data_IF_667456490835
#
_entry.id   IF_667456490835
#
_cell.length_a   1.000
_cell.length_b   1.000
_cell.length_c   1.000
_cell.angle_alpha   90.00
_cell.angle_beta   90.00
_cell.angle_gamma   90.00
#
_symmetry.space_group_name_H-M   'P 1'
#
loop_
_entity.id
_entity.type
_entity.pdbx_description
1 polymer ?
#
# COMPACT_ATOMS: atom_id res chain seq x y z
N UNK A 1 58.40 37.08 -55.09
CA UNK A 1 58.83 37.25 -53.52
C UNK A 1 57.76 36.54 -52.55
N UNK A 2 57.63 36.28 -51.66
CA UNK A 2 57.41 35.87 -50.45
C UNK A 2 56.90 33.89 -50.63
N UNK A 3 57.68 33.33 -50.05
CA UNK A 3 57.37 32.05 -49.66
C UNK A 3 56.72 32.00 -48.17
N UNK A 4 55.46 31.48 -48.08
CA UNK A 4 54.73 30.96 -47.03
C UNK A 4 54.70 29.16 -46.63
N UNK A 5 55.34 28.89 -45.80
CA UNK A 5 55.15 27.81 -44.96
C UNK A 5 53.95 27.01 -45.13
N UNK A 6 53.67 25.65 -45.31
CA UNK A 6 52.76 24.85 -44.64
C UNK A 6 53.39 24.25 -43.37
N UNK A 7 52.22 24.59 -42.36
CA UNK A 7 52.36 23.53 -41.07
C UNK A 7 51.49 22.72 -41.32
N UNK A 8 51.72 21.46 -40.69
CA UNK A 8 50.73 20.31 -40.66
C UNK A 8 49.49 19.92 -39.99
N UNK A 9 48.45 19.21 -40.27
CA UNK A 9 47.55 18.82 -39.35
C UNK A 9 48.23 18.11 -37.51
N UNK A 10 47.67 17.87 -36.78
CA UNK A 10 47.53 17.50 -35.88
C UNK A 10 46.73 16.51 -35.44
N UNK A 11 46.74 15.40 -35.32
CA UNK A 11 46.34 14.01 -34.91
C UNK A 11 45.41 14.41 -33.14
N UNK A 12 44.28 13.62 -32.94
CA UNK A 12 43.71 14.00 -31.73
C UNK A 12 44.68 13.07 -31.10
N UNK A 13 44.48 13.49 -29.82
CA UNK A 13 45.42 13.35 -28.73
C UNK A 13 44.97 11.40 -27.60
N UNK A 14 45.38 10.72 -28.34
CA UNK A 14 45.40 8.94 -27.37
C UNK A 14 45.12 8.87 -26.31
N UNK A 15 45.38 10.03 -25.48
CA UNK A 15 45.61 9.90 -24.16
C UNK A 15 44.49 10.69 -23.41
N UNK A 16 43.98 11.39 -23.37
CA UNK A 16 42.75 12.10 -23.41
C UNK A 16 41.79 10.88 -22.98
N UNK A 17 41.30 9.94 -24.47
CA UNK A 17 40.12 9.33 -24.30
C UNK A 17 40.33 8.15 -23.37
N UNK A 18 41.72 7.27 -22.93
CA UNK A 18 42.12 6.83 -22.00
C UNK A 18 41.56 6.90 -20.95
N UNK A 19 41.68 8.06 -20.03
CA UNK A 19 41.28 8.21 -18.98
C UNK A 19 39.34 8.72 -18.53
N UNK A 20 39.01 8.77 -19.78
CA UNK A 20 37.49 9.08 -19.74
C UNK A 20 36.79 7.54 -20.05
N UNK A 21 37.30 6.78 -20.73
CA UNK A 21 37.02 5.63 -20.41
C UNK A 21 36.99 5.24 -19.24
N UNK A 22 38.21 5.37 -18.40
CA UNK A 22 38.44 5.02 -17.40
C UNK A 22 37.82 5.16 -16.00
N UNK A 23 37.29 6.43 -16.31
CA UNK A 23 36.43 7.22 -15.33
C UNK A 23 34.76 6.88 -15.56
N UNK A 24 34.17 6.87 -16.87
CA UNK A 24 32.62 5.98 -16.66
C UNK A 24 32.74 4.51 -16.29
N UNK A 25 33.89 4.39 -16.78
CA UNK A 25 33.91 2.61 -16.47
C UNK A 25 34.07 2.21 -14.54
N UNK A 26 34.70 3.28 -13.76
CA UNK A 26 34.52 3.19 -12.90
C UNK A 26 33.18 3.64 -11.78
N UNK A 27 32.62 4.80 -12.17
CA UNK A 27 31.27 5.71 -12.18
C UNK A 27 30.02 4.49 -12.29
N UNK A 28 30.09 3.59 -13.57
CA UNK A 28 29.35 2.88 -13.74
C UNK A 28 29.05 1.03 -13.44
N UNK A 29 30.75 0.65 -12.23
CA UNK A 29 30.66 -0.32 -11.93
C UNK A 29 29.42 -1.26 -11.11
N UNK A 30 29.00 -0.43 -10.14
CA UNK A 30 28.11 -0.25 -9.38
C UNK A 30 26.31 -0.20 -9.47
N UNK A 31 26.33 0.18 -10.55
CA UNK A 31 25.18 1.09 -10.85
C UNK A 31 24.71 -0.28 -12.35
N UNK A 32 22.69 -0.43 -12.22
CA UNK A 32 22.49 -1.34 -12.64
C UNK A 32 21.92 -0.63 -13.92
N UNK A 33 21.91 -1.49 -15.19
CA UNK A 33 21.74 -1.03 -16.87
C UNK A 33 19.83 -0.73 -16.45
N UNK A 34 20.30 0.90 -16.54
CA UNK A 34 18.68 1.39 -16.47
C UNK A 34 18.71 2.59 -15.21
N UNK A 35 19.62 2.63 -14.21
CA UNK A 35 19.32 3.50 -12.89
C UNK A 35 20.26 5.13 -13.22
N UNK A 36 19.05 5.58 -13.04
CA UNK A 36 19.36 7.21 -12.69
C UNK A 36 20.23 7.44 -11.44
N UNK A 37 20.81 8.12 -11.06
CA UNK A 37 21.77 8.42 -10.17
C UNK A 37 22.66 9.57 -10.22
N UNK A 38 22.86 10.65 -8.96
CA UNK A 38 23.08 11.97 -8.79
C UNK A 38 25.09 11.62 -8.82
N UNK A 39 25.64 12.56 -9.68
CA UNK A 39 26.98 13.07 -9.53
C UNK A 39 26.92 13.85 -8.10
N UNK A 40 26.24 14.54 -7.93
CA UNK A 40 26.52 15.85 -6.77
C UNK A 40 24.90 16.03 -6.05
N UNK A 41 25.21 15.15 -4.61
CA UNK A 41 24.29 15.76 -3.69
C UNK A 41 24.18 16.59 -3.08
N UNK A 42 22.92 17.09 -2.86
CA UNK A 42 22.82 18.64 -2.61
C UNK A 42 21.37 19.68 -3.03
N UNK A 43 20.67 20.39 -2.49
CA UNK A 43 19.71 20.86 -2.17
C UNK A 43 19.49 22.35 -3.33
N UNK A 44 18.27 22.13 -3.90
CA UNK A 44 17.89 23.37 -5.33
C UNK A 44 18.08 23.00 -6.26
N UNK A 45 18.75 23.08 -7.44
CA UNK A 45 18.76 22.84 -8.71
C UNK A 45 19.43 21.26 -8.75
N UNK A 46 20.47 21.39 -7.87
CA UNK A 46 20.99 19.67 -7.91
C UNK A 46 20.60 18.69 -7.50
N UNK A 47 19.69 18.87 -7.08
CA UNK A 47 17.99 17.62 -6.54
C UNK A 47 17.35 17.61 -8.17
N UNK A 48 17.59 18.11 -9.22
CA UNK A 48 16.69 17.77 -10.59
C UNK A 48 17.73 16.75 -11.79
N UNK A 49 18.86 17.09 -12.05
CA UNK A 49 19.80 16.57 -12.36
C UNK A 49 20.16 14.91 -11.93
N UNK A 50 19.96 14.41 -13.22
CA UNK A 50 20.10 12.72 -12.73
C UNK A 50 21.22 12.18 -13.90
N UNK A 51 22.06 11.21 -14.14
CA UNK A 51 22.51 10.82 -14.72
C UNK A 51 22.32 9.18 -15.17
N UNK A 52 22.18 8.64 -15.87
CA UNK A 52 21.97 6.75 -16.45
C UNK A 52 23.50 6.24 -16.70
N UNK A 53 24.15 5.18 -16.95
CA UNK A 53 25.11 4.34 -17.84
C UNK A 53 24.20 3.66 -18.79
N UNK A 54 24.52 3.90 -20.04
CA UNK A 54 24.17 3.36 -21.10
C UNK A 54 25.10 2.08 -22.06
N UNK A 55 24.77 1.85 -23.31
CA UNK A 55 26.05 1.37 -23.61
C UNK A 55 26.47 2.51 -24.73
N UNK A 56 26.47 3.57 -24.70
CA UNK A 56 26.59 4.70 -25.02
C UNK A 56 27.43 5.53 -24.79
N UNK A 57 27.64 5.51 -23.50
CA UNK A 57 28.06 6.41 -22.76
C UNK A 57 27.29 6.85 -21.54
N UNK A 58 27.61 7.94 -20.64
CA UNK A 58 26.67 8.47 -19.31
C UNK A 58 26.00 9.76 -20.63
N UNK A 59 24.73 8.87 -19.79
CA UNK A 59 23.43 9.86 -20.02
C UNK A 59 23.07 11.00 -19.16
N UNK A 60 22.63 11.93 -19.14
CA UNK A 60 21.86 13.01 -18.41
C UNK A 60 20.83 13.53 -18.71
N UNK A 61 19.65 13.48 -17.47
CA UNK A 61 18.35 14.29 -17.98
C UNK A 61 18.36 15.39 -16.33
N UNK A 62 17.64 16.12 -17.08
CA UNK A 62 17.10 17.13 -15.49
C UNK A 62 15.63 17.55 -15.53
N UNK A 63 15.05 16.89 -14.33
CA UNK A 63 13.65 17.25 -14.32
C UNK A 63 12.87 18.14 -14.65
N UNK A 64 11.85 18.46 -15.41
CA UNK A 64 10.95 19.86 -15.32
C UNK A 64 11.15 21.11 -14.63
N UNK A 65 10.89 22.44 -14.91
CA UNK A 65 10.65 23.15 -13.48
C UNK A 65 9.91 22.96 -12.37
N UNK A 66 10.04 22.90 -11.16
CA UNK A 66 8.79 22.83 -10.38
C UNK A 66 9.14 21.12 -9.61
N UNK A 67 9.77 20.54 -10.19
CA UNK A 67 9.81 18.77 -10.47
C UNK A 67 11.54 18.78 -9.06
N UNK A 68 11.56 17.80 -8.75
CA UNK A 68 13.05 17.03 -7.80
C UNK A 68 12.83 15.57 -8.96
N UNK A 69 13.79 15.04 -8.88
CA UNK A 69 13.56 13.65 -9.22
C UNK A 69 14.11 13.05 -7.54
N UNK A 70 13.41 11.45 -7.65
CA UNK A 70 13.39 10.69 -6.37
C UNK A 70 13.86 9.59 -6.78
N UNK A 71 15.20 9.57 -6.07
CA UNK A 71 16.32 8.62 -6.56
C UNK A 71 15.51 7.00 -6.33
N UNK A 72 14.66 6.59 -5.23
CA UNK A 72 13.86 5.65 -5.19
C UNK A 72 12.97 5.35 -6.42
N UNK A 73 12.16 5.83 -6.49
CA UNK A 73 10.87 5.99 -7.39
C UNK A 73 11.79 5.99 -9.07
N UNK A 74 12.79 6.64 -9.40
CA UNK A 74 13.68 6.45 -10.34
C UNK A 74 12.21 7.98 -11.42
N UNK A 75 11.94 8.64 -10.93
CA UNK A 75 11.10 9.77 -11.38
C UNK A 75 10.84 10.59 -10.71
N UNK A 76 10.35 12.07 -12.04
CA UNK A 76 10.31 12.97 -11.19
C UNK A 76 8.88 13.03 -10.54
N UNK A 77 9.32 13.90 -9.22
CA UNK A 77 8.03 14.26 -8.60
C UNK A 77 8.54 15.97 -7.99
N UNK A 78 7.05 16.07 -7.62
CA UNK A 78 7.14 17.35 -6.40
C UNK A 78 8.25 17.68 -5.42
N UNK A 79 8.20 18.94 -5.56
CA UNK A 79 9.49 19.19 -4.22
C UNK A 79 9.19 18.82 -3.19
N UNK A 80 8.41 18.71 -2.50
CA UNK A 80 7.57 18.91 -1.24
C UNK A 80 7.77 16.99 -0.75
N UNK A 81 7.61 16.15 -1.96
CA UNK A 81 7.34 14.53 -1.87
C UNK A 81 8.57 13.95 -2.32
N UNK A 82 9.75 14.66 -2.46
CA UNK A 82 10.90 14.12 -2.78
C UNK A 82 11.60 14.61 -1.30
N UNK A 83 12.25 13.82 -0.81
CA UNK A 83 13.01 13.79 0.28
C UNK A 83 14.27 13.15 0.65
N UNK A 84 14.80 12.53 -0.91
CA UNK A 84 16.05 11.81 -0.86
C UNK A 84 16.98 12.52 -2.10
N UNK A 85 17.15 14.16 -1.64
CA UNK A 85 17.63 14.92 -2.57
C UNK A 85 19.14 14.88 -2.19
N UNK A 86 19.56 14.39 -0.65
CA UNK A 86 21.15 14.08 -0.47
C UNK A 86 21.62 13.10 -0.62
N UNK A 87 20.67 11.90 -0.99
CA UNK A 87 21.35 10.91 -1.56
C UNK A 87 22.19 11.15 -3.04
N UNK A 88 22.86 9.72 -3.35
CA UNK A 88 23.11 10.01 -4.79
C UNK A 88 23.09 8.78 -5.80
N UNK A 89 23.01 7.02 -4.89
CA UNK A 89 22.42 6.06 -5.61
C UNK A 89 21.42 5.65 -4.88
N UNK A 90 20.80 4.92 -5.53
CA UNK A 90 19.26 3.85 -5.05
C UNK A 90 20.30 2.98 -3.97
N UNK A 91 19.79 2.94 -2.60
CA UNK A 91 19.87 1.90 -1.78
C UNK A 91 19.25 0.56 -2.09
N UNK A 92 20.46 -0.15 -2.18
CA UNK A 92 20.54 -1.54 -2.73
C UNK A 92 20.14 -2.28 -1.79
N UNK A 93 18.85 -2.86 -1.48
CA UNK A 93 18.23 -4.12 -0.92
C UNK A 93 18.46 -5.26 -1.17
N UNK A 94 19.45 -5.72 -0.12
CA UNK A 94 19.32 -7.28 -0.42
C UNK A 94 18.15 -8.12 -0.40
N UNK A 95 18.21 -8.90 -1.77
CA UNK A 95 17.22 -9.82 -2.21
C UNK A 95 17.41 -10.90 -1.53
N UNK A 96 16.27 -11.57 -1.33
CA UNK A 96 16.02 -12.77 -0.49
C UNK A 96 15.92 -14.07 -1.51
N UNK A 97 16.50 -15.07 -1.51
CA UNK A 97 17.09 -16.27 -2.28
C UNK A 97 15.71 -17.24 -2.47
N UNK A 98 14.51 -16.50 -3.09
CA UNK A 98 13.62 -17.49 -3.06
C UNK A 98 13.45 -18.17 -4.44
N UNK A 99 14.19 -18.10 -5.42
CA UNK A 99 13.93 -18.52 -7.27
C UNK A 99 15.46 -19.08 -6.72
N UNK A 100 15.78 -20.59 -6.75
CA UNK A 100 16.95 -21.26 -7.21
C UNK A 100 16.94 -22.65 -7.99
N UNK A 101 17.60 -22.80 -8.75
CA UNK A 101 17.43 -24.34 -8.85
C UNK A 101 16.98 -25.57 -8.32
N UNK A 102 17.96 -25.28 -7.27
CA UNK A 102 17.60 -26.23 -6.16
C UNK A 102 17.18 -25.98 -4.93
N UNK A 103 16.06 -26.26 -4.31
CA UNK A 103 15.48 -25.78 -3.26
C UNK A 103 16.58 -25.62 -1.38
N UNK A 104 17.09 -24.22 -1.57
CA UNK A 104 18.24 -24.34 -0.15
C UNK A 104 17.56 -24.35 1.20
N UNK A 105 16.12 -24.74 1.20
CA UNK A 105 15.39 -24.92 2.23
C UNK A 105 14.48 -25.85 2.51
N UNK A 106 14.23 -26.21 3.87
CA UNK A 106 12.90 -27.41 3.70
C UNK A 106 11.33 -26.65 3.74
N UNK A 107 10.57 -27.60 3.54
CA UNK A 107 9.16 -27.42 3.00
C UNK A 107 8.85 -26.32 4.30
N UNK A 108 8.47 -24.63 3.77
CA UNK A 108 7.48 -23.91 4.49
C UNK A 108 9.00 -23.26 5.53
N UNK A 109 9.72 -23.64 5.03
CA UNK A 109 11.31 -22.44 5.57
C UNK A 109 11.39 -21.79 4.17
N UNK A 110 12.01 -20.28 4.08
CA UNK A 110 12.48 -19.46 2.73
C UNK A 110 14.51 -18.97 3.69
N UNK A 111 14.47 -18.71 2.18
CA UNK A 111 16.28 -18.63 2.47
C UNK A 111 16.15 -16.89 2.13
N UNK A 112 17.37 -16.31 3.12
CA UNK A 112 17.35 -14.82 3.22
C UNK A 112 18.72 -14.85 2.39
N UNK A 113 18.74 -13.67 1.77
CA UNK A 113 19.94 -13.30 0.99
C UNK A 113 21.37 -13.61 1.56
N UNK A 114 21.46 -13.47 3.00
CA UNK A 114 22.99 -14.57 3.37
C UNK A 114 22.82 -15.73 3.62
N UNK A 115 21.09 -16.59 2.79
CA UNK A 115 21.55 -18.00 2.83
C UNK A 115 20.74 -18.84 4.27
N UNK A 116 20.48 -18.13 5.22
CA UNK A 116 19.66 -18.47 6.11
C UNK A 116 18.47 -19.05 5.89
N UNK A 117 18.06 -20.14 6.46
CA UNK A 117 16.83 -20.46 6.34
C UNK A 117 15.56 -20.07 7.48
N UNK A 118 15.11 -19.42 7.22
CA UNK A 118 13.62 -18.87 8.78
C UNK A 118 12.39 -19.38 8.30
N UNK A 119 11.02 -18.94 9.06
CA UNK A 119 10.26 -19.41 8.90
C UNK A 119 9.46 -18.45 7.81
N UNK A 120 8.50 -18.92 7.05
CA UNK A 120 7.72 -17.95 5.86
C UNK A 120 7.05 -17.33 6.46
N UNK A 121 6.32 -17.23 7.55
CA UNK A 121 5.42 -16.80 8.14
C UNK A 121 6.36 -14.70 9.10
N UNK A 122 7.62 -15.29 8.88
CA UNK A 122 8.71 -13.73 9.51
C UNK A 122 9.16 -13.44 8.05
N UNK A 123 8.65 -13.31 7.39
CA UNK A 123 8.95 -12.65 5.93
C UNK A 123 7.95 -11.58 5.77
N UNK A 124 7.87 -10.29 5.51
CA UNK A 124 7.28 -9.02 5.77
C UNK A 124 6.76 -8.69 6.77
N UNK A 125 7.11 -9.21 8.33
CA UNK A 125 6.31 -8.86 8.80
C UNK A 125 6.06 -7.36 9.70
N UNK A 126 7.09 -6.82 9.21
CA UNK A 126 7.53 -6.04 9.93
C UNK A 126 8.87 -5.34 10.47
N UNK A 127 9.76 -6.76 10.49
CA UNK A 127 10.13 -7.39 11.75
C UNK A 127 11.53 -7.62 11.03
N UNK A 128 13.12 -7.07 11.24
CA UNK A 128 14.58 -7.51 10.69
C UNK A 128 14.81 -8.93 10.89
N UNK A 129 14.01 -10.40 10.54
CA UNK A 129 14.78 -11.15 11.28
C UNK A 129 15.80 -11.97 10.59
N UNK A 130 15.87 -11.68 9.34
CA UNK A 130 17.09 -12.06 8.56
C UNK A 130 18.42 -11.11 9.12
N UNK A 131 19.49 -11.74 9.07
CA UNK A 131 20.93 -11.34 9.18
C UNK A 131 21.29 -9.80 8.63
N UNK A 132 21.22 -10.15 7.48
CA UNK A 132 21.20 -8.92 6.22
C UNK A 132 19.80 -8.40 6.26
N UNK A 133 18.59 -9.15 6.47
CA UNK A 133 16.82 -7.62 6.72
C UNK A 133 16.59 -8.06 4.82
N UNK A 134 17.21 -9.29 4.28
CA UNK A 134 16.37 -9.57 2.94
C UNK A 134 15.20 -9.89 3.14
N UNK A 135 14.32 -9.93 4.41
CA UNK A 135 12.98 -10.70 4.54
C UNK A 135 12.36 -9.96 4.03
N UNK A 136 12.55 -8.61 4.62
CA UNK A 136 11.87 -7.01 4.74
C UNK A 136 12.01 -6.37 3.81
N UNK A 137 12.98 -6.63 2.69
CA UNK A 137 13.18 -6.23 1.55
C UNK A 137 12.12 -6.10 0.21
N UNK A 138 11.87 -7.24 0.37
CA UNK A 138 10.67 -8.02 -1.10
C UNK A 138 8.99 -7.80 -1.09
N UNK A 139 8.50 -7.11 -0.04
CA UNK A 139 6.85 -6.68 0.29
C UNK A 139 6.32 -6.55 -0.55
N UNK A 140 6.52 -6.10 -1.88
CA UNK A 140 5.46 -5.57 -2.64
C UNK A 140 4.22 -6.62 -3.05
N UNK A 141 3.23 -6.21 -3.49
CA UNK A 141 2.41 -7.06 -4.74
C UNK A 141 2.63 -8.10 -5.45
N UNK A 142 3.62 -7.84 -5.83
CA UNK A 142 4.33 -9.04 -7.25
C UNK A 142 5.42 -9.73 -6.82
N UNK A 143 6.57 -9.66 -5.59
CA UNK A 143 7.80 -10.25 -5.25
C UNK A 143 7.16 -10.95 -3.67
N UNK A 144 6.55 -10.44 -2.78
CA UNK A 144 5.83 -11.07 -1.74
C UNK A 144 6.10 -12.83 -1.74
N UNK A 145 6.78 -13.13 -0.75
CA UNK A 145 6.47 -14.81 -0.93
C UNK A 145 5.05 -15.04 -0.50
N UNK A 146 4.70 -14.30 0.43
CA UNK A 146 3.38 -14.64 1.46
C UNK A 146 1.78 -14.10 0.77
N UNK A 147 2.16 -13.62 -0.78
CA UNK A 147 1.16 -13.13 -1.14
C UNK A 147 0.36 -13.77 -1.37
N UNK A 148 -1.50 -13.85 -1.32
CA UNK A 148 -2.30 -14.45 -1.52
C UNK A 148 -1.95 -14.76 -3.14
N UNK A 149 -2.37 -16.34 -3.79
CA UNK A 149 -2.60 -16.79 -4.92
C UNK A 149 -3.75 -15.73 -5.99
N UNK A 150 -3.84 -16.00 -7.03
CA UNK A 150 -4.72 -15.73 -8.04
C UNK A 150 -5.70 -16.57 -7.71
N UNK A 151 -7.75 -16.05 -7.61
CA UNK A 151 -7.87 -16.85 -7.23
C UNK A 151 -8.30 -18.23 -7.72
N UNK A 152 -8.76 -19.21 -7.29
CA UNK A 152 -8.69 -20.52 -7.72
C UNK A 152 -10.32 -21.17 -7.43
N UNK A 153 -11.57 -20.96 -8.01
CA UNK A 153 -12.80 -21.17 -7.93
C UNK A 153 -12.78 -23.26 -7.32
N UNK A 154 -11.62 -23.75 -7.21
CA UNK A 154 -12.02 -25.33 -6.74
C UNK A 154 -11.41 -25.08 -5.45
N UNK A 155 -11.05 -24.30 -5.52
CA UNK A 155 -10.36 -23.89 -3.55
C UNK A 155 -11.23 -23.13 -2.67
N UNK A 156 -11.65 -21.69 -3.15
CA UNK A 156 -12.65 -21.01 -2.92
C UNK A 156 -14.28 -21.03 -3.32
N UNK A 157 -14.81 -21.92 -1.93
CA UNK A 157 -16.11 -22.51 -2.58
C UNK A 157 -16.77 -21.48 -1.28
N UNK A 158 -18.37 -21.49 -1.95
CA UNK A 158 -19.60 -20.60 -0.91
C UNK A 158 -19.52 -21.83 0.12
N UNK A 159 -20.08 -21.71 1.09
CA UNK A 159 -20.39 -20.24 1.85
C UNK A 159 -19.30 -19.24 2.26
N UNK A 160 -18.26 -20.40 2.46
CA UNK A 160 -17.06 -19.08 3.59
C UNK A 160 -16.06 -18.51 1.92
N UNK A 161 -16.19 -18.67 1.22
CA UNK A 161 -14.90 -18.07 0.14
C UNK A 161 -15.82 -18.09 -0.85
N UNK A 162 -15.54 -16.48 -1.26
CA UNK A 162 -15.93 -16.03 -2.57
C UNK A 162 -15.11 -15.35 -3.47
N UNK A 163 -14.46 -15.70 -5.00
CA UNK A 163 -13.87 -14.94 -5.65
C UNK A 163 -14.02 -15.56 -7.36
N UNK A 164 -13.53 -14.47 -8.13
CA UNK A 164 -13.58 -14.73 -9.39
C UNK A 164 -12.10 -14.05 -9.86
N UNK A 165 -11.84 -13.99 -11.34
CA UNK A 165 -10.53 -13.85 -11.38
C UNK A 165 -10.37 -12.20 -11.38
N UNK A 166 -11.38 -11.36 -12.24
CA UNK A 166 -11.71 -10.16 -12.26
C UNK A 166 -12.51 -9.37 -11.03
N UNK A 167 -13.09 -10.20 -10.56
CA UNK A 167 -14.34 -9.60 -8.89
C UNK A 167 -15.37 -9.25 -9.84
N UNK A 168 -15.93 -9.69 -10.92
CA UNK A 168 -17.47 -9.17 -11.23
C UNK A 168 -18.23 -10.43 -11.64
N UNK A 169 -17.84 -11.46 -11.46
CA UNK A 169 -18.86 -12.93 -12.04
C UNK A 169 -20.02 -12.49 -10.29
N UNK A 170 -21.03 -12.98 -11.07
CA UNK A 170 -22.10 -13.29 -10.58
C UNK A 170 -22.07 -14.45 -9.34
N UNK A 171 -22.09 -14.68 -7.75
CA UNK A 171 -22.40 -15.85 -6.79
C UNK A 171 -23.32 -16.53 -7.43
N UNK A 172 -22.73 -17.85 -7.09
CA UNK A 172 -23.48 -19.18 -7.91
C UNK A 172 -24.05 -19.10 -9.39
N UNK A 173 -23.39 -18.94 -10.12
CA UNK A 173 -23.49 -17.98 -11.72
C UNK A 173 -24.94 -17.80 -12.17
N UNK A 174 -25.74 -17.29 -11.23
CA UNK A 174 -26.96 -16.81 -11.16
C UNK A 174 -27.36 -15.78 -12.31
N UNK A 175 -28.16 -16.08 -13.47
CA UNK A 175 -28.00 -15.02 -14.55
C UNK A 175 -28.70 -13.07 -13.90
N UNK A 176 -27.41 -12.34 -14.75
CA UNK A 176 -28.25 -11.10 -13.97
C UNK A 176 -29.49 -10.29 -13.76
N UNK A 177 -30.19 -11.24 -14.44
CA UNK A 177 -31.99 -10.59 -14.39
C UNK A 177 -32.66 -11.00 -13.93
N UNK A 178 -32.47 -12.09 -12.83
CA UNK A 178 -32.56 -12.96 -11.52
C UNK A 178 -31.63 -12.22 -10.45
N UNK A 179 -30.91 -11.77 -10.39
CA UNK A 179 -30.38 -11.33 -9.02
C UNK A 179 -30.67 -9.85 -8.88
N UNK A 180 -31.49 -10.06 -7.36
CA UNK A 180 -31.81 -8.79 -6.70
C UNK A 180 -30.61 -7.79 -6.88
N UNK A 181 -31.07 -6.18 -7.38
CA UNK A 181 -30.26 -5.11 -7.06
C UNK A 181 -29.88 -4.90 -5.27
N UNK A 182 -28.67 -4.77 -5.09
CA UNK A 182 -29.07 -4.86 -3.57
C UNK A 182 -28.16 -3.39 -3.54
N UNK A 183 -28.63 -2.37 -2.78
CA UNK A 183 -28.20 -1.35 -2.14
C UNK A 183 -27.64 -0.75 -1.20
N UNK A 184 -26.89 -1.02 -0.70
CA UNK A 184 -25.89 -0.64 0.89
C UNK A 184 -25.82 0.78 1.40
N UNK A 185 -26.97 1.60 1.97
CA UNK A 185 -26.96 2.59 2.37
C UNK A 185 -26.08 3.16 3.53
N UNK A 186 -24.97 3.47 3.74
CA UNK A 186 -24.21 3.40 4.94
C UNK A 186 -24.13 4.81 5.62
N UNK A 187 -23.82 5.13 6.75
CA UNK A 187 -23.45 6.38 7.30
C UNK A 187 -22.47 6.31 8.22
N UNK A 188 -21.27 7.30 8.16
CA UNK A 188 -20.11 7.29 8.75
C UNK A 188 -20.30 7.92 10.39
N UNK A 189 -19.42 7.74 10.90
CA UNK A 189 -19.28 9.01 12.25
C UNK A 189 -20.27 8.30 13.36
N UNK A 190 -19.96 9.26 14.01
CA UNK A 190 -20.86 9.59 15.42
C UNK A 190 -22.13 9.80 14.97
N UNK A 191 -23.22 8.91 15.42
CA UNK A 191 -24.88 9.32 16.11
C UNK A 191 -25.01 9.92 17.10
N UNK A 192 -25.80 11.07 17.16
CA UNK A 192 -26.18 12.04 17.96
C UNK A 192 -27.08 13.22 17.50
N UNK A 193 -27.62 14.34 18.53
CA UNK A 193 -28.83 14.71 17.94
C UNK A 193 -28.46 15.99 16.60
N UNK A 194 -27.55 15.90 16.09
CA UNK A 194 -27.90 16.38 15.09
C UNK A 194 -27.88 15.59 13.87
N UNK A 195 -27.93 14.32 13.75
CA UNK A 195 -28.10 13.49 12.74
C UNK A 195 -29.25 12.82 12.62
N UNK A 196 -29.88 12.06 14.22
CA UNK A 196 -30.97 11.58 14.61
C UNK A 196 -32.21 11.74 14.43
N UNK A 197 -32.55 13.46 14.22
CA UNK A 197 -34.50 13.30 13.37
C UNK A 197 -33.60 13.16 11.60
N UNK A 198 -32.84 13.35 11.16
CA UNK A 198 -32.54 13.14 9.91
C UNK A 198 -32.85 11.82 9.63
N UNK A 199 -32.43 10.39 10.50
CA UNK A 199 -32.73 9.35 10.46
C UNK A 199 -33.85 8.47 10.66
N UNK A 200 -34.79 8.99 11.40
CA UNK A 200 -35.37 8.98 11.95
C UNK A 200 -36.61 9.67 10.24
N UNK A 201 -36.55 10.72 9.78
CA UNK A 201 -37.38 11.27 8.59
C UNK A 201 -37.11 9.86 7.60
N UNK A 202 -35.37 9.37 7.27
CA UNK A 202 -35.40 8.71 6.03
C UNK A 202 -35.71 7.24 6.59
N UNK A 203 -35.81 7.02 7.62
CA UNK A 203 -35.93 5.46 8.31
C UNK A 203 -37.39 5.25 9.00
N UNK A 204 -38.43 6.45 8.32
CA UNK A 204 -39.74 6.39 9.16
C UNK A 204 -40.46 4.93 9.27
N UNK A 205 -40.02 3.85 8.85
CA UNK A 205 -41.16 2.98 8.78
C UNK A 205 -41.59 2.69 7.19
N UNK A 206 -42.18 3.84 6.44
CA UNK A 206 -42.95 3.37 5.44
C UNK A 206 -42.68 2.86 4.20
N UNK A 207 -40.68 3.61 3.75
CA UNK A 207 -39.91 2.86 3.09
C UNK A 207 -39.93 1.30 3.17
N UNK A 208 -40.52 0.30 2.11
CA UNK A 208 -40.51 -0.72 2.21
C UNK A 208 -39.51 -1.22 1.15
N UNK A 209 -38.86 -3.02 1.22
CA UNK A 209 -38.57 -3.23 0.32
C UNK A 209 -39.39 -4.26 -0.55
N UNK A 210 -39.22 -4.71 -2.00
CA UNK A 210 -40.17 -5.84 -2.49
C UNK A 210 -40.89 -6.76 -1.50
N UNK A 211 -40.33 -7.02 -0.54
CA UNK A 211 -40.43 -8.44 0.88
C UNK A 211 -41.25 -7.60 1.74
N UNK A 212 -41.72 -6.37 1.73
CA UNK A 212 -42.44 -5.91 2.59
C UNK A 212 -41.90 -5.59 4.10
N UNK A 213 -40.83 -5.69 4.13
CA UNK A 213 -40.16 -4.88 5.44
C UNK A 213 -39.70 -3.76 5.19
N UNK A 214 -39.33 -3.25 6.33
CA UNK A 214 -38.56 -1.66 6.55
C UNK A 214 -36.92 -1.70 5.26
N UNK A 215 -37.26 -0.69 4.61
CA UNK A 215 -35.51 -0.69 3.72
C UNK A 215 -33.89 -0.13 5.29
N UNK A 216 -32.95 -0.93 5.31
CA UNK A 216 -32.23 -0.83 5.93
C UNK A 216 -30.78 0.27 5.75
N UNK A 217 -30.05 0.06 6.85
CA UNK A 217 -28.82 0.96 6.65
C UNK A 217 -27.40 0.87 7.51
N UNK A 218 -26.70 0.52 6.94
CA UNK A 218 -25.25 0.71 8.00
C UNK A 218 -25.15 1.56 8.22
N UNK A 219 -24.50 1.21 9.89
CA UNK A 219 -23.91 2.82 10.34
C UNK A 219 -22.29 2.10 10.86
N UNK A 220 -21.30 2.81 10.18
CA UNK A 220 -19.76 2.50 10.75
C UNK A 220 -19.93 3.93 12.21
N UNK A 221 -19.99 3.60 13.19
CA UNK A 221 -20.25 4.44 13.87
C UNK A 221 -18.84 4.91 14.80
N UNK A 222 -18.14 5.95 15.18
CA UNK A 222 -17.13 6.62 15.84
C UNK A 222 -17.44 6.78 16.86
N UNK A 223 -16.67 6.50 18.52
CA UNK A 223 -17.19 6.53 19.74
C UNK A 223 -17.30 8.26 20.10
N UNK A 224 -16.27 9.03 19.55
CA UNK A 224 -16.29 10.37 20.38
C UNK A 224 -17.89 11.53 20.07
N UNK A 225 -18.15 11.92 20.94
CA UNK A 225 -20.14 12.06 21.11
C UNK A 225 -21.22 11.68 20.67
N UNK A 226 -20.66 10.03 20.09
CA UNK A 226 -22.30 9.50 19.92
C UNK A 226 -22.57 9.02 20.89
N UNK A 227 -23.88 9.29 20.91
CA UNK A 227 -25.02 8.73 21.87
C UNK A 227 -25.63 7.31 21.60
N UNK A 228 -24.64 6.57 22.40
CA UNK A 228 -25.17 5.22 22.73
C UNK A 228 -26.74 4.36 22.74
N UNK A 229 -27.10 4.98 23.47
CA UNK A 229 -29.06 5.08 23.53
C UNK A 229 -29.25 4.63 22.13
N UNK A 230 -28.73 6.31 20.98
CA UNK A 230 -29.69 5.92 19.94
C UNK A 230 -29.32 5.19 18.84
N UNK A 231 -28.04 4.76 19.03
CA UNK A 231 -27.40 3.52 18.48
C UNK A 231 -27.88 2.37 18.93
N UNK A 232 -28.03 1.88 20.46
CA UNK A 232 -29.17 0.57 20.69
C UNK A 232 -30.84 0.78 20.09
N UNK A 233 -30.89 1.93 19.74
CA UNK A 233 -32.60 2.49 18.85
C UNK A 233 -32.46 1.91 17.42
N UNK A 234 -31.58 2.59 16.98
CA UNK A 234 -31.09 2.04 15.51
C UNK A 234 -30.75 0.53 15.33
N UNK A 235 -30.28 0.03 16.16
CA UNK A 235 -29.85 -1.80 16.36
C UNK A 235 -31.47 -2.38 16.33
N UNK A 236 -32.23 -2.10 17.39
CA UNK A 236 -33.05 -2.44 17.86
C UNK A 236 -34.26 -1.77 16.29
N UNK A 237 -33.94 -1.78 15.91
CA UNK A 237 -35.20 -0.91 14.47
C UNK A 237 -34.26 -2.16 12.90
N UNK A 238 -33.61 -2.50 13.35
CA UNK A 238 -33.05 -3.81 12.46
C UNK A 238 -31.79 -3.12 11.49
N UNK A 239 -31.36 -1.82 11.80
CA UNK A 239 -29.92 -1.36 11.30
C UNK A 239 -28.71 -2.16 11.86
N UNK A 240 -28.09 -2.17 10.90
CA UNK A 240 -26.63 -2.80 11.04
C UNK A 240 -25.83 -1.74 11.79
N UNK A 241 -25.08 -2.03 12.76
CA UNK A 241 -23.86 -1.36 13.43
C UNK A 241 -22.84 -1.74 13.37
N UNK A 242 -21.69 -1.07 13.19
CA UNK A 242 -20.28 -1.18 12.22
C UNK A 242 -19.27 -0.35 12.91
N UNK A 243 -18.16 -0.53 13.26
CA UNK A 243 -17.18 0.20 14.08
C UNK A 243 -16.47 1.26 13.03
N UNK A 244 -15.94 2.10 13.47
CA UNK A 244 -15.83 2.80 12.45
C UNK A 244 -14.09 3.92 13.36
N UNK A 245 -13.53 3.17 14.57
CA UNK A 245 -12.63 3.35 15.53
C UNK A 245 -12.81 3.98 16.45
N UNK A 246 -12.47 4.13 17.72
CA UNK A 246 -12.46 4.97 19.09
C UNK A 246 -12.25 6.48 18.84
N UNK A 247 -10.60 6.82 18.08
CA UNK A 247 -10.47 7.92 18.48
C UNK A 247 -10.98 9.01 16.87
N UNK A 248 -10.74 8.26 16.12
CA UNK A 248 -11.38 8.77 14.41
C UNK A 248 -9.88 9.82 14.51
N UNK A 249 -8.92 9.56 14.76
CA UNK A 249 -7.30 9.70 14.57
C UNK A 249 -7.10 10.97 12.90
N UNK A 250 -6.99 12.14 12.94
CA UNK A 250 -6.96 12.94 12.23
C UNK A 250 -6.07 12.70 11.06
N UNK A 251 -4.88 12.27 11.33
CA UNK A 251 -3.77 11.85 10.90
C UNK A 251 -3.43 10.43 10.26
N UNK A 252 -4.28 10.42 8.77
CA UNK A 252 -4.27 9.76 7.95
C UNK A 252 -2.74 9.15 7.68
N UNK A 253 -1.96 9.11 8.17
CA UNK A 253 -0.82 8.28 8.12
C UNK A 253 -0.22 7.55 9.55
N UNK A 254 -1.07 7.24 10.61
CA UNK A 254 -1.24 6.91 11.52
C UNK A 254 -2.23 5.68 11.17
N UNK A 255 -3.20 5.88 10.27
CA UNK A 255 -4.20 4.06 9.93
C UNK A 255 -3.07 3.52 9.04
N UNK A 256 -1.81 4.35 8.12
CA UNK A 256 -1.64 3.50 7.45
C UNK A 256 -0.26 2.74 7.74
N UNK A 257 -0.45 3.06 8.65
CA UNK A 257 1.54 2.32 9.59
C UNK A 257 1.06 2.09 10.55
N UNK A 258 -0.21 1.65 11.13
CA UNK A 258 -0.73 0.82 11.94
C UNK A 258 -0.85 -0.52 13.01
N UNK A 259 -0.36 -0.44 13.99
CA UNK A 259 -0.02 -2.23 14.25
C UNK A 259 -1.07 -2.77 14.01
N UNK A 260 -0.75 -4.32 14.14
CA UNK A 260 -1.55 -4.40 14.21
C UNK A 260 -2.52 -4.91 15.70
N UNK A 261 -1.44 -4.23 17.03
CA UNK A 261 -2.38 -3.87 18.41
C UNK A 261 -3.00 -2.35 18.20
N UNK A 262 -2.57 -1.52 17.64
CA UNK A 262 -3.00 -0.15 17.29
C UNK A 262 -4.54 -0.40 16.95
N UNK A 263 -4.97 -1.51 15.37
CA UNK A 263 -5.84 -1.73 14.66
C UNK A 263 -6.82 -2.06 15.92
N UNK A 264 -6.36 -3.03 16.72
CA UNK A 264 -7.28 -3.93 17.60
C UNK A 264 -7.51 -2.98 18.60
N UNK A 265 -6.74 -1.86 19.43
CA UNK A 265 -7.33 -0.68 20.34
C UNK A 265 -8.45 -0.16 19.77
N UNK A 266 -8.14 0.35 18.40
CA UNK A 266 -9.26 1.12 17.75
C UNK A 266 -10.63 0.56 16.90
N UNK A 267 -10.50 -0.83 16.90
CA UNK A 267 -11.72 -1.27 16.08
C UNK A 267 -11.99 -2.31 17.44
N UNK A 268 -11.45 -2.91 17.54
CA UNK A 268 -11.72 -4.29 18.58
C UNK A 268 -12.62 -3.27 20.16
N UNK A 269 -11.76 -2.05 20.25
CA UNK A 269 -12.20 -1.78 21.14
C UNK A 269 -13.02 -0.81 21.26
N UNK A 270 -13.66 -0.23 19.90
CA UNK A 270 -14.97 0.36 19.41
C UNK A 270 -16.23 -0.75 19.30
N UNK A 271 -16.23 -1.57 18.89
CA UNK A 271 -16.93 -3.50 19.45
C UNK A 271 -17.30 -3.13 20.61
N UNK A 272 -16.31 -3.05 21.76
CA UNK A 272 -16.56 -3.59 22.76
C UNK A 272 -17.17 -2.51 23.66
N UNK A 273 -17.16 -1.06 23.27
CA UNK A 273 -17.83 0.17 23.30
C UNK A 273 -19.13 -0.08 23.21
N UNK A 274 -19.37 -0.17 21.70
CA UNK A 274 -20.97 -0.36 21.49
C UNK A 274 -21.29 -1.29 22.14
N UNK A 275 -21.05 -2.74 22.44
CA UNK A 275 -21.92 -3.69 23.09
C UNK A 275 -22.00 -3.21 24.34
N UNK A 276 -21.36 -2.60 25.26
CA UNK A 276 -21.32 -2.33 26.52
C UNK A 276 -22.45 -1.77 26.60
N UNK A 277 -22.17 -0.41 25.46
CA UNK A 277 -22.69 1.04 26.01
C UNK A 277 -24.04 0.62 25.90
N UNK A 278 -24.10 0.34 24.16
CA UNK A 278 -25.83 0.07 23.70
C UNK A 278 -26.71 -1.04 23.58
N UNK A 279 -25.92 -1.86 25.11
CA UNK A 279 -26.41 -3.18 25.53
C UNK A 279 -26.82 -4.48 23.82
N UNK A 280 -25.64 -4.12 22.98
CA UNK A 280 -26.14 -5.14 22.14
C UNK A 280 -25.15 -6.71 22.60
N UNK A 281 -25.72 -7.70 22.48
CA UNK A 281 -25.71 -9.19 23.00
C UNK A 281 -25.33 -9.94 22.25
N UNK A 282 -26.02 -9.59 20.94
CA UNK A 282 -26.32 -10.85 19.26
C UNK A 282 -24.93 -11.27 18.96
N UNK A 283 -23.59 -10.65 19.24
CA UNK A 283 -22.55 -10.72 18.20
C UNK A 283 -22.50 -9.88 17.15
N UNK A 284 -23.86 -9.05 16.85
CA UNK A 284 -23.90 -8.27 15.32
C UNK A 284 -22.88 -7.38 15.14
N UNK A 285 -22.06 -7.08 15.74
CA UNK A 285 -20.95 -6.07 15.20
C UNK A 285 -20.28 -6.33 14.96
N UNK A 286 -20.08 -6.67 13.79
CA UNK A 286 -18.81 -7.37 12.28
C UNK A 286 -18.61 -6.77 11.74
N UNK A 287 -18.85 -6.03 11.10
CA UNK A 287 -18.18 -4.97 10.09
C UNK A 287 -17.43 -3.32 10.72
N UNK A 288 -16.10 -3.57 9.87
CA UNK A 288 -15.30 -2.66 9.92
C UNK A 288 -14.90 -1.39 9.08
N UNK A 289 -14.80 -0.39 8.90
CA UNK A 289 -14.43 0.65 8.34
C UNK A 289 -13.29 2.02 8.80
N UNK A 290 -12.32 2.01 8.09
CA UNK A 290 -11.14 2.90 8.38
C UNK A 290 -11.63 4.42 8.27
N UNK A 291 -11.12 5.12 9.31
CA UNK A 291 -11.56 6.47 9.17
C UNK A 291 -10.49 6.67 7.92
N UNK A 292 -11.40 7.63 7.05
CA UNK A 292 -10.41 8.55 5.64
C UNK A 292 -10.11 7.55 4.98
N UNK A 293 -11.28 6.28 4.89
CA UNK A 293 -10.40 5.18 4.29
C UNK A 293 -9.08 4.56 3.46
N UNK A 294 -8.45 4.96 5.19
CA UNK A 294 -6.56 4.71 4.77
C UNK A 294 -6.95 3.13 5.14
N UNK A 295 -6.58 2.30 4.48
CA UNK A 295 -6.25 0.79 4.63
C UNK A 295 -4.98 0.54 4.76
N UNK A 296 -4.93 -0.23 5.97
CA UNK A 296 -3.87 -0.41 7.09
C UNK A 296 -2.93 -1.94 6.70
N UNK A 297 -2.71 -2.43 5.48
CA UNK A 297 -2.05 -3.41 4.80
C UNK A 297 -2.57 -4.52 5.60
N UNK A 298 -1.62 -5.76 5.12
CA UNK A 298 -2.24 -6.64 6.55
C UNK A 298 -2.44 -6.57 7.85
N UNK A 299 -1.92 -5.54 8.47
CA UNK A 299 -1.78 -5.68 9.75
C UNK A 299 -3.27 -5.12 10.17
N UNK A 300 -3.78 -4.36 9.66
CA UNK A 300 -5.97 -4.57 9.24
C UNK A 300 -6.26 -5.92 9.52
N UNK A 301 -6.24 -6.23 8.28
CA UNK A 301 -6.67 -7.70 7.75
C UNK A 301 -6.47 -8.68 9.30
N UNK A 302 -5.33 -9.08 9.47
CA UNK A 302 -4.17 -9.49 10.61
C UNK A 302 -5.49 -9.66 11.77
N UNK A 303 -6.10 -7.96 12.55
CA UNK A 303 -6.58 -7.79 13.39
C UNK A 303 -8.13 -8.15 13.08
N UNK A 304 -8.80 -8.25 11.91
CA UNK A 304 -9.78 -8.65 11.62
C UNK A 304 -10.01 -9.92 11.44
N UNK A 305 -9.08 -10.86 11.41
CA UNK A 305 -9.44 -12.50 11.53
C UNK A 305 -9.67 -12.92 12.60
#
# INVERSE_FOLDING_TARGET
FLRVKRQQQGTPDETTTKKEESFETELCKDKDAGEWFRLVAGEGDNCRDVIQCTSSGLQAIRCPAGLFFDIEKQTCDWKDAVKNCKLKNKERKVKPLLYTDEPLCQDGLLACGDGACIERGLFCNGEKDCGDGSDENTCDNDNDPNRAPPCDPAVCVLPDCFCSEDGTSIPGDLPFKEVPQMITITFDDAINNNNIELYKEMFNGKRKNPNGCNIKATFFVSHKYTNYSAVQEMHRKGHEIAVHSITHNDEEQFWSNATVDDWAKEMAGMRVIVEKYANLTDNSVVGVRAPYLRVGGNNQFTMME
#
